data_IF_888072869241
#
_entry.id   IF_888072869241
#
_cell.length_a   1.000
_cell.length_b   1.000
_cell.length_c   1.000
_cell.angle_alpha   90.00
_cell.angle_beta   90.00
_cell.angle_gamma   90.00
#
_symmetry.space_group_name_H-M   'P 1'
#
loop_
_entity.id
_entity.type
_entity.pdbx_description
1 polymer ?
#
# COMPACT_ATOMS: atom_id res chain seq x y z
N UNK A 1 -11.79 -18.49 -19.19
CA UNK A 1 -10.92 -18.74 -18.45
C UNK A 1 -11.88 -19.56 -17.12
N UNK A 2 -12.13 -20.76 -17.20
CA UNK A 2 -12.73 -21.52 -16.27
C UNK A 2 -12.48 -21.45 -14.41
N UNK A 3 -12.08 -20.02 -14.31
CA UNK A 3 -11.83 -20.15 -12.18
C UNK A 3 -13.14 -19.36 -12.24
N UNK A 4 -13.24 -20.32 -11.20
CA UNK A 4 -14.73 -19.80 -10.14
C UNK A 4 -13.99 -18.51 -9.42
N UNK A 5 -15.30 -17.89 -8.78
CA UNK A 5 -14.36 -17.09 -7.84
C UNK A 5 -15.18 -17.61 -6.32
N UNK A 6 -14.70 -17.13 -5.33
CA UNK A 6 -14.37 -17.89 -3.91
C UNK A 6 -14.28 -16.54 -2.95
N UNK A 7 -15.30 -17.03 -1.86
CA UNK A 7 -15.56 -15.67 -1.09
C UNK A 7 -14.06 -15.33 -0.46
N UNK A 8 -13.79 -14.20 -0.50
CA UNK A 8 -12.57 -13.66 0.19
C UNK A 8 -11.43 -14.59 1.34
N UNK A 9 -12.27 -15.01 1.97
CA UNK A 9 -11.88 -15.81 3.30
C UNK A 9 -11.39 -17.08 3.18
N UNK A 10 -11.95 -17.37 1.76
CA UNK A 10 -11.08 -18.87 1.14
C UNK A 10 -9.68 -19.01 1.10
N UNK A 11 -9.61 -20.34 1.12
CA UNK A 11 -7.65 -20.26 0.12
C UNK A 11 -7.49 -19.14 -0.67
N UNK A 12 -6.42 -19.48 -1.48
CA UNK A 12 -5.59 -18.61 -2.53
C UNK A 12 -6.43 -19.10 -4.02
N UNK A 13 -7.27 -19.01 -4.85
CA UNK A 13 -7.13 -19.59 -5.61
C UNK A 13 -7.12 -19.36 -6.59
N UNK A 14 -6.04 -18.75 -7.29
CA UNK A 14 -4.84 -18.58 -8.08
C UNK A 14 -3.82 -18.34 -8.00
N UNK A 15 -2.96 -18.22 -8.13
CA UNK A 15 -1.34 -17.93 -8.35
C UNK A 15 -0.72 -17.32 -9.69
N UNK A 16 -0.27 -16.49 -9.61
CA UNK A 16 -0.27 -15.32 -10.76
C UNK A 16 1.42 -15.12 -10.72
N UNK A 17 2.70 -15.44 -11.56
CA UNK A 17 3.74 -15.78 -12.09
C UNK A 17 3.96 -14.54 -12.79
N UNK A 18 5.24 -13.64 -12.70
CA UNK A 18 5.64 -12.64 -13.78
C UNK A 18 6.88 -11.85 -13.20
N UNK A 19 6.99 -10.43 -13.92
CA UNK A 19 8.13 -10.00 -14.02
C UNK A 19 7.89 -8.32 -14.39
N UNK A 20 7.43 -7.23 -13.60
CA UNK A 20 7.01 -6.10 -14.01
C UNK A 20 7.77 -5.05 -15.19
N UNK A 21 7.32 -4.31 -15.60
CA UNK A 21 8.13 -3.70 -16.77
C UNK A 21 8.87 -2.28 -16.12
N UNK A 22 10.02 -2.22 -15.77
CA UNK A 22 10.85 -1.96 -15.09
C UNK A 22 10.82 -0.05 -14.91
N UNK A 23 10.35 0.21 -15.93
CA UNK A 23 9.69 2.09 -16.04
C UNK A 23 8.81 2.16 -15.11
N UNK A 24 7.77 1.13 -15.01
CA UNK A 24 6.56 1.37 -14.58
C UNK A 24 5.88 1.00 -13.60
N UNK A 25 7.31 0.20 -13.16
CA UNK A 25 6.90 -0.95 -11.37
C UNK A 25 6.16 -0.01 -10.49
N UNK A 26 6.14 1.25 -9.66
CA UNK A 26 5.72 2.05 -9.05
C UNK A 26 4.14 2.23 -9.48
N UNK A 27 4.04 2.47 -10.69
CA UNK A 27 2.37 2.96 -11.21
C UNK A 27 1.43 1.10 -11.48
N UNK A 28 2.27 0.28 -11.57
CA UNK A 28 1.41 -1.05 -11.83
C UNK A 28 1.48 -1.30 -10.31
N UNK A 29 2.31 -1.30 -9.42
CA UNK A 29 2.46 -1.38 -7.90
C UNK A 29 0.57 -0.68 -6.86
N UNK A 30 0.92 0.67 -7.75
CA UNK A 30 -0.42 1.44 -7.28
C UNK A 30 -1.66 1.23 -7.67
N UNK A 31 -1.78 1.01 -9.39
CA UNK A 31 -3.05 -0.17 -9.91
C UNK A 31 -3.35 -1.27 -9.59
N UNK A 32 -2.53 -1.83 -8.77
CA UNK A 32 -2.62 -3.40 -8.20
C UNK A 32 -3.16 -3.05 -6.99
N UNK A 33 -3.12 -2.22 -6.63
CA UNK A 33 -3.11 -1.94 -5.16
C UNK A 33 -4.67 -1.34 -4.93
N UNK A 34 -4.67 -0.36 -5.59
CA UNK A 34 -6.14 0.03 -5.95
C UNK A 34 -7.66 -1.42 -6.65
N UNK A 35 -7.09 -1.98 -7.16
CA UNK A 35 -7.99 -3.27 -7.70
C UNK A 35 -7.72 -4.10 -6.53
N UNK A 36 -6.76 -4.37 -6.05
CA UNK A 36 -7.07 -5.18 -4.35
C UNK A 36 -7.80 -4.72 -3.56
N UNK A 37 -7.90 -3.43 -3.35
CA UNK A 37 -8.64 -2.99 -1.72
C UNK A 37 -10.04 -2.62 -2.78
N UNK A 38 -10.52 -2.69 -3.72
CA UNK A 38 -11.92 -2.67 -4.51
C UNK A 38 -12.12 -3.82 -4.48
N UNK A 39 -11.21 -4.72 -4.43
CA UNK A 39 -11.88 -6.44 -4.84
C UNK A 39 -12.49 -6.43 -6.37
N UNK A 40 -11.47 -5.95 -7.23
CA UNK A 40 -11.61 -5.66 -8.83
C UNK A 40 -11.11 -6.30 -9.56
N UNK A 41 -10.60 -6.35 -10.65
CA UNK A 41 -10.24 -7.59 -11.62
C UNK A 41 -9.99 -8.59 -11.62
N UNK A 42 -8.64 -9.06 -11.13
CA UNK A 42 -8.56 -10.23 -10.13
C UNK A 42 -8.76 -10.92 -9.30
N UNK A 43 -8.68 -9.89 -8.61
CA UNK A 43 -9.22 -9.80 -7.13
C UNK A 43 -10.67 -10.16 -6.91
N UNK A 44 -11.68 -9.87 -7.74
CA UNK A 44 -13.13 -10.55 -7.85
C UNK A 44 -13.55 -11.60 -7.80
N UNK A 45 -12.43 -12.53 -7.87
CA UNK A 45 -12.30 -14.18 -7.55
C UNK A 45 -11.78 -14.61 -6.39
N UNK A 46 -11.35 -13.84 -5.53
CA UNK A 46 -11.00 -14.24 -4.05
C UNK A 46 -9.41 -13.61 -4.53
N UNK A 47 -8.30 -14.25 -2.97
CA UNK A 47 -7.38 -13.81 -3.16
C UNK A 47 -6.38 -14.48 -3.55
N UNK A 48 -5.92 -13.42 -4.66
CA UNK A 48 -4.90 -14.30 -5.62
C UNK A 48 -3.32 -13.98 -5.61
N UNK A 49 -3.10 -14.79 -4.92
CA UNK A 49 -1.52 -14.81 -5.30
C UNK A 49 -0.52 -14.13 -5.80
N UNK A 50 0.07 -12.87 -5.74
CA UNK A 50 0.98 -12.46 -6.83
C UNK A 50 2.64 -12.87 -6.85
N UNK A 51 3.33 -13.76 -7.63
CA UNK A 51 4.95 -14.11 -7.84
C UNK A 51 5.56 -13.13 -8.29
N UNK A 52 6.15 -12.17 -8.34
CA UNK A 52 6.24 -11.22 -8.87
C UNK A 52 8.07 -10.30 -8.62
N UNK A 53 8.90 -10.68 -9.86
CA UNK A 53 9.96 -9.86 -10.03
C UNK A 53 9.33 -8.35 -9.98
N UNK A 54 10.40 -7.67 -8.93
CA UNK A 54 10.19 -6.22 -8.69
C UNK A 54 11.81 -5.89 -8.75
N UNK A 55 12.23 -4.62 -9.10
CA UNK A 55 13.33 -3.52 -8.41
C UNK A 55 13.75 -3.93 -6.92
N UNK A 56 15.23 -4.28 -6.34
CA UNK A 56 15.20 -4.08 -5.32
C UNK A 56 14.70 -2.86 -4.77
N UNK A 57 14.93 -1.94 -5.16
CA UNK A 57 14.54 -0.31 -4.92
C UNK A 57 13.07 -0.54 -4.31
N UNK A 58 12.28 -0.73 -5.06
CA UNK A 58 10.57 -0.61 -4.92
C UNK A 58 10.34 -2.08 -4.28
N UNK A 59 10.81 -2.81 -3.84
CA UNK A 59 11.25 -4.26 -2.82
C UNK A 59 11.65 -3.43 -1.47
N UNK A 60 12.04 -2.20 -1.58
CA UNK A 60 12.64 -1.97 0.20
C UNK A 60 11.50 -0.76 0.63
N UNK A 61 11.25 -0.44 -0.57
CA UNK A 61 9.68 0.59 -0.16
C UNK A 61 8.68 -0.02 -0.05
N UNK A 62 8.23 -1.41 -0.26
CA UNK A 62 7.26 -1.98 0.03
C UNK A 62 7.42 -2.83 1.27
N UNK A 63 8.23 -2.99 2.00
CA UNK A 63 9.13 -3.55 3.03
C UNK A 63 9.34 -2.74 4.30
N UNK A 64 9.52 -1.07 3.95
CA UNK A 64 10.30 0.20 4.75
C UNK A 64 9.53 0.16 5.94
N UNK A 65 9.79 0.41 7.48
CA UNK A 65 9.38 0.19 8.28
C UNK A 65 9.21 1.73 8.95
N UNK A 66 8.41 1.45 9.91
CA UNK A 66 8.05 2.82 10.57
C UNK A 66 9.80 3.64 10.97
N UNK A 67 10.20 4.53 11.03
CA UNK A 67 11.14 5.83 11.43
C UNK A 67 11.81 5.26 9.58
N UNK A 68 11.82 4.56 9.12
CA UNK A 68 12.43 5.10 7.45
C UNK A 68 12.27 5.89 7.11
N UNK A 69 11.82 6.99 7.29
CA UNK A 69 11.49 8.55 6.88
C UNK A 69 11.73 8.78 5.22
N UNK A 70 12.80 8.28 4.62
CA UNK A 70 13.35 8.84 3.19
C UNK A 70 12.77 7.48 2.58
N UNK A 71 11.58 6.13 2.94
CA UNK A 71 11.32 5.38 2.06
C UNK A 71 10.19 4.75 2.61
N UNK A 72 9.78 4.96 3.88
CA UNK A 72 8.43 4.50 4.21
C UNK A 72 7.72 5.85 4.21
N UNK A 73 6.74 5.11 3.00
CA UNK A 73 5.80 6.33 2.20
C UNK A 73 4.11 5.07 2.26
N UNK A 74 3.36 6.04 1.33
CA UNK A 74 1.91 5.38 1.48
C UNK A 74 2.16 4.06 0.83
N UNK A 75 2.89 4.03 -0.22
CA UNK A 75 2.61 2.32 -0.80
C UNK A 75 2.99 1.38 0.53
N UNK A 76 3.93 1.75 0.91
CA UNK A 76 4.92 0.74 2.25
C UNK A 76 3.37 0.13 3.39
N UNK A 77 2.62 1.39 4.27
CA UNK A 77 1.92 1.04 4.80
C UNK A 77 0.83 0.42 3.98
N UNK A 78 0.49 0.55 2.48
CA UNK A 78 -1.24 -0.43 2.49
C UNK A 78 -0.69 -1.18 1.82
N UNK A 79 0.20 -1.93 1.12
CA UNK A 79 0.64 -3.54 0.81
C UNK A 79 0.67 -4.03 2.14
N UNK A 80 1.93 -3.28 3.27
CA UNK A 80 1.62 -4.66 4.40
C UNK A 80 0.37 -4.42 4.96
N UNK A 81 -0.53 -3.64 4.94
CA UNK A 81 -1.93 -3.63 5.59
C UNK A 81 -2.34 -4.53 4.45
N UNK A 82 -2.29 -4.71 3.38
CA UNK A 82 -3.30 -5.71 2.22
C UNK A 82 -2.50 -6.68 2.26
N UNK A 83 -1.70 -7.20 2.40
CA UNK A 83 -0.90 -8.59 1.89
C UNK A 83 0.18 -8.79 3.36
N UNK A 84 0.40 -10.09 3.17
CA UNK A 84 1.63 -11.20 3.77
C UNK A 84 2.68 -10.72 2.56
N UNK A 85 3.69 -9.54 3.11
CA UNK A 85 4.63 -9.50 1.35
C UNK A 85 5.89 -10.67 1.98
N UNK A 86 6.36 -11.60 1.26
CA UNK A 86 7.26 -12.63 1.27
C UNK A 86 8.60 -12.55 0.33
N UNK A 87 9.47 -12.27 0.61
CA UNK A 87 11.36 -12.22 -0.25
C UNK A 87 11.19 -14.05 -0.69
N UNK A 88 11.27 -14.12 -1.90
CA UNK A 88 11.65 -15.81 -2.09
C UNK A 88 12.93 -15.99 -2.74
N UNK A 89 13.27 -14.72 -3.64
CA UNK A 89 14.72 -14.79 -3.88
C UNK A 89 15.14 -13.50 -4.51
N UNK A 90 16.25 -13.42 -4.58
CA UNK A 90 17.04 -12.35 -4.97
C UNK A 90 18.05 -12.58 -6.28
N UNK A 91 17.74 -12.22 -7.43
CA UNK A 91 18.54 -12.57 -8.87
C UNK A 91 19.68 -11.23 -9.22
N UNK A 92 20.86 -11.20 -9.05
CA UNK A 92 21.55 -10.03 -9.85
C UNK A 92 21.35 -10.01 -11.52
N UNK A 93 20.97 -8.29 -11.30
CA UNK A 93 20.74 -7.82 -12.70
C UNK A 93 21.22 -8.24 -13.74
N UNK A 94 23.07 -8.91 -13.41
CA UNK A 94 23.06 -9.75 -14.47
C UNK A 94 22.71 -10.79 -15.22
N UNK A 95 22.09 -11.73 -14.54
CA UNK A 95 21.41 -12.66 -14.57
C UNK A 95 20.51 -12.55 -16.09
N UNK A 96 20.10 -11.02 -15.91
CA UNK A 96 18.76 -10.75 -16.86
C UNK A 96 19.65 -10.42 -18.28
N UNK A 97 18.78 -10.70 -19.44
CA UNK A 97 19.56 -10.17 -20.53
C UNK A 97 19.05 -8.76 -20.98
N UNK A 98 19.77 -7.66 -19.94
CA UNK A 98 19.29 -6.13 -20.40
C UNK A 98 19.85 -5.53 -21.31
N UNK A 99 19.07 -5.93 -22.47
CA UNK A 99 20.03 -5.67 -24.02
C UNK A 99 19.33 -3.67 -24.09
N UNK A 100 20.34 -2.95 -23.69
CA UNK A 100 20.38 -2.07 -24.20
C UNK A 100 21.00 -1.73 -25.39
N UNK A 101 21.23 -1.24 -26.72
CA UNK A 101 21.84 -1.14 -28.36
C UNK A 101 23.40 -0.66 -27.72
N UNK A 102 23.51 -0.27 -26.69
CA UNK A 102 24.97 0.07 -26.34
C UNK A 102 25.70 -0.79 -25.28
N UNK A 103 25.44 -1.97 -24.88
CA UNK A 103 26.03 -3.20 -24.19
C UNK A 103 25.98 -2.54 -22.41
N UNK A 104 25.34 -1.27 -22.38
CA UNK A 104 24.93 -1.44 -20.91
C UNK A 104 23.91 -1.74 -20.17
N UNK A 105 23.72 -2.20 -19.04
CA UNK A 105 22.67 -2.92 -18.33
C UNK A 105 21.96 -2.24 -17.89
N UNK A 106 20.42 -2.42 -18.81
CA UNK A 106 19.44 -1.34 -18.60
C UNK A 106 18.50 -1.51 -17.40
N UNK A 107 19.12 -1.06 -16.11
CA UNK A 107 19.35 -1.05 -14.57
C UNK A 107 18.68 0.38 -14.46
N UNK A 108 17.30 0.68 -14.19
CA UNK A 108 17.28 2.06 -13.88
C UNK A 108 18.32 2.42 -12.23
N UNK A 109 18.74 3.54 -12.54
CA UNK A 109 19.72 4.42 -11.42
C UNK A 109 18.99 4.57 -10.50
N UNK A 110 19.37 4.14 -9.15
CA UNK A 110 18.75 4.59 -8.10
C UNK A 110 19.88 5.42 -7.49
N UNK A 111 19.75 6.49 -6.95
CA UNK A 111 20.79 7.34 -6.76
C UNK A 111 20.31 7.25 -4.96
N UNK A 112 19.69 6.25 -3.93
CA UNK A 112 18.87 6.73 -2.74
C UNK A 112 18.86 4.96 -2.21
N UNK A 113 18.57 3.80 -2.64
CA UNK A 113 18.26 2.98 -2.41
C UNK A 113 19.29 2.55 -3.24
N UNK A 114 19.87 0.79 -2.52
CA UNK A 114 20.11 -0.12 -3.97
C UNK A 114 19.37 -0.74 -4.73
N UNK A 115 19.86 -0.87 -5.49
CA UNK A 115 19.18 -1.45 -7.18
C UNK A 115 19.82 -2.65 -7.94
N UNK A 116 21.05 -3.45 -7.15
CA UNK A 116 21.34 -4.92 -8.01
C UNK A 116 20.64 -5.48 -8.62
N UNK A 117 19.54 -5.93 -7.76
CA UNK A 117 18.98 -6.71 -7.56
C UNK A 117 17.34 -6.71 -8.15
N UNK A 118 17.20 -8.19 -9.08
CA UNK A 118 15.83 -8.17 -9.02
C UNK A 118 15.48 -9.19 -7.88
N UNK A 119 14.31 -8.70 -7.27
CA UNK A 119 13.36 -9.65 -6.15
C UNK A 119 12.64 -10.41 -6.12
N UNK A 120 12.41 -11.24 -6.51
CA UNK A 120 10.75 -12.39 -6.72
C UNK A 120 10.57 -12.10 -5.04
N UNK A 121 9.14 -11.27 -5.49
CA UNK A 121 8.43 -11.18 -4.12
C UNK A 121 6.99 -12.26 -4.27
N UNK A 122 6.42 -12.72 -3.36
CA UNK A 122 5.32 -13.47 -3.22
C UNK A 122 4.44 -11.88 -2.52
N UNK A 123 3.38 -11.37 -2.40
CA UNK A 123 2.32 -10.99 -2.22
C UNK A 123 0.98 -12.01 -2.19
N UNK A 124 0.82 -11.97 -0.69
CA UNK A 124 -0.41 -12.72 -0.40
C UNK A 124 -1.35 -12.00 0.33
N UNK A 125 -2.56 -11.75 -0.58
CA UNK A 125 -3.53 -10.40 0.29
C UNK A 125 -4.23 -11.31 1.55
N UNK A 126 -4.30 -10.55 2.74
CA UNK A 126 -4.38 -11.00 4.18
C UNK A 126 -6.70 -11.46 4.24
N UNK A 127 -6.37 -12.58 4.66
CA UNK A 127 -7.20 -13.09 4.99
C UNK A 127 -8.32 -11.83 5.91
N UNK A 128 -7.80 -10.85 6.61
CA UNK A 128 -8.82 -10.24 7.70
C UNK A 128 -8.51 -8.39 6.65
N UNK A 129 -8.30 -8.27 5.95
CA UNK A 129 -7.90 -7.04 5.35
C UNK A 129 -9.27 -6.05 5.56
N UNK A 130 -10.24 -6.89 5.20
CA UNK A 130 -11.81 -6.22 5.15
C UNK A 130 -12.07 -6.69 6.49
N UNK A 131 -11.95 -6.31 7.63
CA UNK A 131 -12.52 -6.25 9.25
C UNK A 131 -12.14 -4.99 9.85
N UNK A 132 -13.19 -5.13 10.97
CA UNK A 132 -13.25 -3.61 11.42
C UNK A 132 -14.39 -2.42 11.04
N UNK A 133 -14.63 -2.70 9.83
CA UNK A 133 -14.85 -1.42 9.19
C UNK A 133 -14.60 -1.03 7.72
N UNK A 134 -13.22 -1.55 7.98
CA UNK A 134 -12.65 -1.45 6.34
C UNK A 134 -13.68 -2.54 5.34
N UNK A 135 -13.70 -1.85 4.17
CA UNK A 135 -14.57 -2.91 3.15
C UNK A 135 -14.49 -2.25 2.02
N UNK A 136 -14.80 -2.72 0.70
CA UNK A 136 -14.06 -2.52 -0.84
C UNK A 136 -15.08 -1.15 -0.64
N UNK A 137 -16.09 -0.54 -0.51
CA UNK A 137 -16.91 0.41 -0.61
C UNK A 137 -16.33 1.43 -0.04
N UNK A 138 -15.51 1.58 1.50
CA UNK A 138 -14.87 2.53 2.04
C UNK A 138 -13.28 2.66 1.63
N UNK A 139 -12.59 1.52 1.02
CA UNK A 139 -11.67 1.63 0.44
C UNK A 139 -10.26 2.51 -0.01
N UNK A 140 -11.17 3.36 -0.84
CA UNK A 140 -10.20 4.62 -1.20
C UNK A 140 -9.99 5.67 -0.57
N UNK A 141 -11.26 5.60 0.40
CA UNK A 141 -10.87 6.92 1.79
C UNK A 141 -9.94 6.42 2.35
N UNK A 142 -9.76 5.46 2.81
CA UNK A 142 -8.41 4.66 3.76
C UNK A 142 -7.16 4.83 2.95
N UNK A 143 -6.87 4.51 1.76
CA UNK A 143 -6.34 4.63 0.48
C UNK A 143 -5.40 6.16 0.64
N UNK A 144 -6.76 6.96 0.47
CA UNK A 144 -6.37 8.44 0.67
C UNK A 144 -5.89 8.78 2.01
N UNK A 145 -6.33 8.19 3.05
CA UNK A 145 -5.72 8.97 4.39
C UNK A 145 -4.42 8.29 4.26
N UNK A 146 -4.24 7.42 4.26
CA UNK A 146 -2.60 7.19 4.74
C UNK A 146 -1.76 7.20 3.65
N UNK A 147 -2.46 8.29 2.67
CA UNK A 147 -1.53 9.34 1.54
C UNK A 147 -1.08 10.70 2.45
N UNK A 148 -2.50 11.28 2.83
CA UNK A 148 -2.57 12.33 3.02
C UNK A 148 -1.80 12.56 4.58
N UNK A 149 -1.58 11.48 5.19
CA UNK A 149 -0.64 11.75 6.48
C UNK A 149 0.78 11.23 6.00
N UNK A 150 1.16 10.50 5.39
CA UNK A 150 2.48 10.16 4.86
C UNK A 150 3.01 11.51 3.75
N UNK A 151 2.33 12.34 3.29
CA UNK A 151 3.01 13.61 2.57
C UNK A 151 3.85 14.40 3.69
N UNK A 152 3.69 14.71 4.82
CA UNK A 152 4.50 15.06 5.86
C UNK A 152 5.01 13.95 6.95
N UNK A 153 6.05 13.13 6.65
CA UNK A 153 5.93 12.29 7.57
C UNK A 153 6.60 12.21 9.04
N UNK A 154 7.72 13.74 9.02
CA UNK A 154 8.09 14.46 10.51
C UNK A 154 6.89 14.99 11.00
N UNK A 155 5.71 15.08 10.13
CA UNK A 155 4.57 15.76 11.18
C UNK A 155 3.75 15.12 11.84
N UNK A 156 3.17 15.15 13.20
CA UNK A 156 2.83 14.23 14.40
C UNK A 156 1.34 14.67 13.36
N UNK A 157 0.83 13.06 13.57
CA UNK A 157 -0.41 13.06 13.30
C UNK A 157 -2.19 13.38 14.22
N UNK A 158 -1.59 14.18 15.06
CA UNK A 158 -2.34 14.62 16.21
C UNK A 158 -2.74 16.22 15.49
N UNK A 159 -2.01 16.69 14.61
CA UNK A 159 -1.78 17.75 13.61
C UNK A 159 -2.34 17.68 12.54
N UNK A 160 -2.38 16.65 12.31
CA UNK A 160 -2.97 16.17 10.97
C UNK A 160 -4.67 15.43 11.08
N UNK A 161 -4.90 15.26 12.52
CA UNK A 161 -5.94 14.63 12.77
C UNK A 161 -7.12 15.71 13.32
N UNK A 162 -6.37 16.81 13.50
CA UNK A 162 -6.96 17.88 14.12
C UNK A 162 -7.13 18.68 12.60
N UNK A 163 -6.01 18.96 11.75
CA UNK A 163 -6.26 19.39 10.58
C UNK A 163 -8.07 18.93 9.52
N UNK A 164 -8.39 17.83 9.97
CA UNK A 164 -9.70 17.28 9.66
C UNK A 164 -10.63 17.55 10.68
N UNK A 165 -10.38 18.52 11.17
CA UNK A 165 -11.54 18.53 12.47
C UNK A 165 -12.01 17.92 13.42
N UNK A 166 -11.10 17.21 13.54
CA UNK A 166 -11.23 15.90 14.42
C UNK A 166 -11.09 16.34 16.21
N UNK A 167 -11.82 17.29 16.51
CA UNK A 167 -11.69 17.72 17.94
C UNK A 167 -11.41 16.90 19.52
N UNK A 168 -11.61 15.61 19.07
CA UNK A 168 -11.00 14.70 19.64
C UNK A 168 -9.87 13.86 19.50
N UNK A 169 -8.87 14.07 18.68
CA UNK A 169 -7.79 13.22 18.15
C UNK A 169 -7.00 12.49 19.18
N UNK A 170 -6.76 13.39 20.59
CA UNK A 170 -5.50 12.79 21.20
C UNK A 170 -6.69 11.60 22.01
N UNK A 171 -7.90 11.79 22.48
CA UNK A 171 -8.59 10.80 23.03
C UNK A 171 -8.91 9.27 22.42
N UNK A 172 -8.40 9.29 20.85
CA UNK A 172 -8.78 8.50 19.53
C UNK A 172 -7.83 7.90 19.65
N UNK A 173 -6.12 8.89 19.74
CA UNK A 173 -5.46 7.79 19.53
C UNK A 173 -4.45 7.20 21.00
N UNK A 174 -5.17 7.97 22.43
CA UNK A 174 -5.18 7.19 23.55
C UNK A 174 -5.80 5.70 23.21
N UNK A 175 -7.36 5.47 23.14
CA UNK A 175 -8.04 4.74 22.99
C UNK A 175 -7.21 3.63 21.88
N UNK A 176 -6.83 3.77 21.26
CA UNK A 176 -5.74 2.94 20.24
C UNK A 176 -4.36 2.86 20.71
N UNK A 177 -3.67 2.99 21.74
CA UNK A 177 -2.80 3.15 22.54
C UNK A 177 -1.57 3.52 21.24
N UNK A 178 -1.69 4.55 20.45
CA UNK A 178 -1.01 5.06 20.06
C UNK A 178 -0.40 6.53 20.25
N UNK A 179 1.00 6.97 20.27
CA UNK A 179 1.56 7.68 21.05
C UNK A 179 0.93 9.08 20.67
N UNK A 180 1.06 10.07 21.37
CA UNK A 180 0.03 11.17 21.05
C UNK A 180 0.92 11.78 20.32
N UNK A 181 2.30 12.08 20.56
CA UNK A 181 3.54 12.54 19.86
C UNK A 181 3.73 12.04 18.41
N UNK A 182 3.41 10.68 18.40
CA UNK A 182 4.03 10.03 16.86
C UNK A 182 4.15 10.84 16.01
N UNK A 183 5.67 10.53 15.31
CA UNK A 183 5.17 11.29 13.64
C UNK A 183 4.35 10.52 12.94
N UNK A 184 4.04 11.15 11.81
CA UNK A 184 3.12 10.42 10.85
C UNK A 184 3.93 8.44 10.02
N UNK A 185 5.38 9.37 9.85
CA UNK A 185 6.25 8.49 9.33
C UNK A 185 6.56 7.45 10.46
N UNK A 186 6.70 7.88 11.66
CA UNK A 186 6.45 6.42 12.54
C UNK A 186 5.60 5.50 13.20
N UNK A 187 4.29 5.99 12.50
CA UNK A 187 3.23 5.04 12.83
C UNK A 187 3.19 3.49 11.90
N UNK A 188 3.14 2.35 12.68
CA UNK A 188 3.00 1.22 11.87
C UNK A 188 1.77 0.82 11.12
N UNK A 189 1.75 0.22 10.07
CA UNK A 189 0.89 0.23 9.15
C UNK A 189 -0.42 -0.49 9.83
N UNK A 190 -0.61 -1.09 10.64
CA UNK A 190 -2.07 -1.69 11.29
C UNK A 190 -2.34 -0.70 12.15
N UNK A 191 -1.63 0.28 12.54
CA UNK A 191 -2.25 1.36 13.41
C UNK A 191 -3.00 2.30 12.38
N UNK A 192 -2.61 2.44 11.28
CA UNK A 192 -3.22 3.19 10.38
C UNK A 192 -4.68 2.42 9.96
N UNK A 193 -4.86 1.37 10.18
CA UNK A 193 -6.01 0.45 9.94
C UNK A 193 -6.62 0.42 10.84
N UNK A 194 -6.37 0.60 12.20
CA UNK A 194 -7.26 0.43 13.48
C UNK A 194 -7.65 1.99 13.57
N UNK A 195 -6.56 3.01 13.44
CA UNK A 195 -7.47 4.33 12.87
C UNK A 195 -8.34 4.77 12.38
N UNK A 196 -8.04 4.61 10.88
CA UNK A 196 -9.33 4.31 9.62
C UNK A 196 -10.27 3.34 10.72
N UNK A 197 -10.53 2.36 11.26
CA UNK A 197 -11.67 1.43 11.32
C UNK A 197 -12.57 2.42 12.18
N UNK A 198 -11.34 2.85 13.18
CA UNK A 198 -12.60 3.76 14.77
C UNK A 198 -12.91 5.35 13.74
N UNK A 199 -11.93 5.74 13.13
CA UNK A 199 -12.67 7.00 12.55
C UNK A 199 -14.00 6.46 12.11
N UNK A 200 -14.19 5.19 11.13
CA UNK A 200 -15.72 4.81 10.58
C UNK A 200 -16.21 4.76 11.51
N UNK A 201 -16.24 4.13 12.67
CA UNK A 201 -17.21 3.59 13.76
C UNK A 201 -17.49 5.02 14.43
N UNK A 202 -16.69 5.87 14.71
CA UNK A 202 -17.57 7.14 14.78
C UNK A 202 -17.96 8.45 14.05
N UNK A 203 -19.12 8.61 14.82
CA UNK A 203 -20.09 9.64 13.99
C UNK A 203 -19.45 10.79 13.54
N UNK A 204 -18.37 11.19 13.87
CA UNK A 204 -17.86 12.55 13.74
C UNK A 204 -17.14 12.24 11.88
N UNK A 205 -17.06 11.49 11.70
CA UNK A 205 -16.84 11.07 9.92
C UNK A 205 -17.89 11.20 9.32
N UNK A 206 -19.21 11.39 9.52
CA UNK A 206 -19.86 11.49 8.13
C UNK A 206 -20.29 12.43 7.79
N UNK A 207 -20.00 12.56 6.13
CA UNK A 207 -20.07 12.91 5.39
C UNK A 207 -20.19 14.57 4.87
N UNK A 208 -18.82 14.81 4.60
CA UNK A 208 -18.82 16.11 2.78
C UNK A 208 -17.39 16.05 2.53
N UNK A 209 -16.62 15.87 3.67
CA UNK A 209 -15.20 16.58 3.29
C UNK A 209 -14.24 15.48 2.07
N UNK A 210 -14.08 14.33 2.98
CA UNK A 210 -13.82 12.86 2.26
C UNK A 210 -13.99 12.24 1.12
N UNK A 211 -15.32 12.35 0.84
CA UNK A 211 -16.05 12.07 -0.63
C UNK A 211 -15.68 12.95 -1.77
N UNK A 212 -15.65 13.96 -1.57
CA UNK A 212 -15.37 15.27 -2.77
C UNK A 212 -13.71 14.83 -2.77
N UNK A 213 -13.14 15.33 -1.96
CA UNK A 213 -11.97 14.98 -2.28
C UNK A 213 -11.02 13.87 -2.69
N UNK A 214 -11.48 12.68 -2.36
CA UNK A 214 -11.03 11.25 -2.90
C UNK A 214 -11.89 11.73 -4.28
N UNK A 215 -13.17 11.93 -4.44
CA UNK A 215 -13.40 12.05 -5.77
C UNK A 215 -12.63 13.11 -6.69
N UNK A 216 -12.01 14.34 -6.77
CA UNK A 216 -11.04 15.01 -6.97
C UNK A 216 -9.99 14.12 -7.00
N UNK A 217 -9.27 13.23 -6.34
CA UNK A 217 -7.73 12.84 -6.68
C UNK A 217 -8.26 11.47 -7.27
N UNK A 218 -9.23 10.87 -7.28
CA UNK A 218 -9.64 9.78 -8.18
C UNK A 218 -9.75 10.13 -9.67
N UNK A 219 -10.24 11.17 -9.79
CA UNK A 219 -10.40 12.01 -11.24
C UNK A 219 -8.87 12.57 -11.43
N UNK A 220 -7.67 12.83 -10.88
CA UNK A 220 -6.89 13.42 -11.32
C UNK A 220 -5.76 12.19 -11.55
N UNK A 221 -5.92 10.73 -11.08
CA UNK A 221 -5.13 9.61 -11.38
C UNK A 221 -5.21 9.31 -12.54
N UNK A 222 -6.56 9.49 -12.90
CA UNK A 222 -7.11 9.17 -14.72
C UNK A 222 -6.55 9.90 -15.85
N UNK A 223 -5.23 10.79 -15.74
CA UNK A 223 -4.88 11.50 -16.29
C UNK A 223 -3.67 11.44 -15.95
#
# INVERSE_FOLDING_TARGET
MGIAAVPWRADVPVKIFGIFPQRKERNTLWRLLFILYECSSIYRYGRVELNIFISEKEYKVLTAKPGELRIYQALSVLWQVGCDIQLLHMEPWSSFLTNLKNGRLAIPKSTRLPNDHLCLVRLTPQQNLFTGGLNPANSATFIFMVKQCLTKPRSKLTDRLNSWSLDNADKLLKALEIPEYIETGNVYPEDYKRLFCALQNSSVFTESWFHDEVLESIRNINL
#
